data_IF_918208848431
#
_entry.id   IF_918208848431
#
_cell.length_a   1.000
_cell.length_b   1.000
_cell.length_c   1.000
_cell.angle_alpha   90.00
_cell.angle_beta   90.00
_cell.angle_gamma   90.00
#
_symmetry.space_group_name_H-M   'P 1'
#
loop_
_entity.id
_entity.type
_entity.pdbx_description
1 polymer ?
#
# COMPACT_ATOMS: atom_id res chain seq x y z
N UNK A 1 -30.11 -2.09 7.12
CA UNK A 1 -29.78 -2.43 6.03
C UNK A 1 -29.42 -1.50 4.73
N UNK A 2 -29.80 -0.03 5.16
CA UNK A 2 -29.80 1.10 3.99
C UNK A 2 -28.83 2.91 4.63
N UNK A 3 -27.98 2.13 5.69
CA UNK A 3 -27.17 3.27 5.61
C UNK A 3 -25.94 3.56 4.89
N UNK A 4 -25.65 4.81 4.22
CA UNK A 4 -24.26 5.01 3.08
C UNK A 4 -23.21 5.51 3.65
N UNK A 5 -23.44 6.18 5.05
CA UNK A 5 -22.23 6.19 6.10
C UNK A 5 -21.68 5.56 6.55
N UNK A 6 -20.57 5.40 6.46
CA UNK A 6 -19.49 4.22 7.32
C UNK A 6 -19.16 4.31 8.72
N UNK A 7 -19.62 5.78 9.37
CA UNK A 7 -19.84 5.97 10.73
C UNK A 7 -21.19 5.20 11.79
N UNK A 8 -22.35 5.54 10.67
CA UNK A 8 -23.65 4.99 11.42
C UNK A 8 -23.48 3.19 11.04
N UNK A 9 -23.07 2.69 9.54
CA UNK A 9 -22.27 1.40 9.78
C UNK A 9 -21.47 0.60 11.09
N UNK A 10 -20.72 1.52 11.07
CA UNK A 10 -19.68 1.16 12.50
C UNK A 10 -20.86 0.99 13.59
N UNK A 11 -21.52 1.95 13.97
CA UNK A 11 -22.26 2.14 15.21
C UNK A 11 -23.31 1.07 15.35
N UNK A 12 -23.99 1.08 14.17
CA UNK A 12 -25.09 0.25 14.56
C UNK A 12 -24.34 -1.49 14.31
N UNK A 13 -23.38 -1.95 13.73
CA UNK A 13 -22.97 -3.17 14.05
C UNK A 13 -21.94 -3.41 15.85
N UNK A 14 -21.35 -2.19 16.26
CA UNK A 14 -21.35 -1.97 17.53
C UNK A 14 -22.71 -2.52 18.57
N UNK A 15 -23.46 -1.83 18.23
CA UNK A 15 -24.49 -1.96 18.98
C UNK A 15 -24.97 -3.72 18.78
N UNK A 16 -25.38 -3.92 17.78
CA UNK A 16 -25.51 -5.49 17.14
C UNK A 16 -24.50 -6.40 18.04
N UNK A 17 -23.56 -6.17 17.85
CA UNK A 17 -22.12 -7.04 18.13
C UNK A 17 -22.48 -7.04 20.00
N UNK A 18 -22.83 -5.82 20.65
CA UNK A 18 -22.99 -5.89 21.76
C UNK A 18 -24.23 -6.85 22.72
N UNK A 19 -25.30 -6.47 21.73
CA UNK A 19 -26.88 -7.44 22.04
C UNK A 19 -26.67 -9.13 21.75
N UNK A 20 -25.58 -9.52 20.66
CA UNK A 20 -25.25 -10.85 20.21
C UNK A 20 -23.97 -11.33 21.14
N UNK A 21 -23.79 -10.65 21.86
CA UNK A 21 -22.60 -10.82 22.88
C UNK A 21 -20.92 -11.38 21.77
N UNK A 22 -21.35 -10.59 21.01
CA UNK A 22 -19.87 -10.86 19.93
C UNK A 22 -18.77 -9.65 19.44
N UNK A 23 -18.42 -9.11 20.85
CA UNK A 23 -17.61 -8.44 20.82
C UNK A 23 -16.11 -9.04 21.87
N UNK A 24 -15.19 -8.83 20.79
CA UNK A 24 -13.79 -9.00 21.17
C UNK A 24 -13.08 -7.80 21.37
N UNK A 25 -12.50 -7.84 22.47
CA UNK A 25 -11.22 -6.18 22.72
C UNK A 25 -9.67 -7.06 22.66
N UNK A 26 -8.76 -6.60 21.91
CA UNK A 26 -7.87 -7.00 21.93
C UNK A 26 -6.98 -5.68 22.65
N UNK A 27 -6.39 -5.99 23.44
CA UNK A 27 -5.07 -5.31 24.52
C UNK A 27 -3.86 -5.10 23.88
N UNK A 28 -3.38 -3.90 23.46
CA UNK A 28 -1.85 -4.30 22.47
C UNK A 28 -1.00 -2.89 23.71
N UNK A 29 0.01 -4.41 24.56
CA UNK A 29 1.06 -3.78 25.20
C UNK A 29 2.36 -3.84 24.56
N UNK A 30 3.03 -2.46 25.15
CA UNK A 30 4.66 -2.79 24.64
C UNK A 30 5.43 -2.26 25.57
N UNK A 31 7.12 -2.33 25.68
CA UNK A 31 7.71 -1.44 27.04
C UNK A 31 7.69 0.13 26.86
N UNK A 32 7.78 0.36 25.61
CA UNK A 32 8.09 2.05 25.14
C UNK A 32 6.36 2.38 24.32
N UNK A 33 6.31 3.49 24.40
CA UNK A 33 5.01 4.26 23.52
C UNK A 33 4.97 4.10 22.23
N UNK A 34 5.86 4.08 21.54
CA UNK A 34 6.37 4.07 20.12
C UNK A 34 6.48 2.83 19.57
N UNK A 35 6.79 1.99 20.38
CA UNK A 35 6.77 0.58 20.18
C UNK A 35 5.26 -0.28 20.15
N UNK A 36 4.68 0.40 21.21
CA UNK A 36 2.77 0.07 21.81
C UNK A 36 2.39 0.55 20.21
N UNK A 37 2.59 1.42 19.73
CA UNK A 37 1.79 2.62 18.44
C UNK A 37 2.10 1.28 17.49
N UNK A 38 3.32 1.38 16.93
CA UNK A 38 3.67 0.08 15.95
C UNK A 38 3.26 -0.87 16.00
N UNK A 39 2.89 -1.63 17.11
CA UNK A 39 2.29 -2.76 17.26
C UNK A 39 0.74 -2.80 17.57
N UNK A 40 0.08 -1.69 17.57
CA UNK A 40 -1.19 -1.77 18.07
C UNK A 40 -1.71 -1.37 15.70
N UNK A 41 -0.90 -0.22 15.29
CA UNK A 41 -1.25 -0.25 14.05
C UNK A 41 -1.21 -1.50 13.04
N UNK A 42 -0.23 -2.53 13.52
CA UNK A 42 -0.11 -4.02 13.01
C UNK A 42 -1.22 -4.79 13.16
N UNK A 43 -1.69 -4.72 14.49
CA UNK A 43 -2.92 -5.32 14.93
C UNK A 43 -3.82 -4.47 14.27
N UNK A 44 -4.29 -3.53 13.79
CA UNK A 44 -5.57 -2.97 13.20
C UNK A 44 -5.28 -2.90 11.75
N UNK A 45 -3.87 -3.44 11.13
CA UNK A 45 -3.42 -3.98 9.65
C UNK A 45 -4.42 -5.54 9.45
N UNK A 46 -3.94 -5.80 10.51
CA UNK A 46 -4.25 -7.28 10.53
C UNK A 46 -5.74 -7.66 10.39
N UNK A 47 -6.58 -7.23 11.29
CA UNK A 47 -7.99 -7.13 11.67
C UNK A 47 -8.43 -6.54 9.79
N UNK A 48 -8.21 -5.23 9.84
CA UNK A 48 -8.36 -5.06 8.43
C UNK A 48 -8.43 -6.16 7.13
N UNK A 49 -6.94 -6.26 6.88
CA UNK A 49 -6.29 -7.66 6.18
C UNK A 49 -7.70 -8.78 6.18
N UNK A 50 -7.78 -9.17 7.60
CA UNK A 50 -8.56 -10.49 8.26
C UNK A 50 -10.22 -9.88 6.96
N UNK A 51 -10.95 -9.15 7.47
CA UNK A 51 -11.95 -8.48 6.94
C UNK A 51 -12.31 -8.45 5.78
N UNK A 52 -11.67 -7.88 4.71
CA UNK A 52 -11.07 -7.89 3.60
C UNK A 52 -11.09 -9.43 2.73
N UNK A 53 -10.02 -10.16 2.89
CA UNK A 53 -10.13 -11.80 3.08
C UNK A 53 -11.51 -12.27 3.17
N UNK A 54 -12.27 -12.04 4.31
CA UNK A 54 -13.51 -12.73 4.12
C UNK A 54 -14.57 -12.17 3.53
N UNK A 55 -14.50 -10.54 2.97
CA UNK A 55 -15.22 -10.10 2.17
C UNK A 55 -15.16 -11.32 0.73
N UNK A 56 -13.70 -10.70 -0.05
CA UNK A 56 -13.39 -10.76 -1.43
C UNK A 56 -12.47 -12.29 -1.57
N UNK A 57 -11.96 -13.13 -0.23
CA UNK A 57 -11.24 -14.20 -0.45
C UNK A 57 -9.86 -13.66 0.03
N UNK A 58 -9.09 -14.51 -0.87
CA UNK A 58 -7.77 -14.42 -0.27
C UNK A 58 -6.96 -15.34 -1.74
N UNK A 59 -5.86 -14.58 -2.44
CA UNK A 59 -4.96 -14.76 -3.33
C UNK A 59 -3.60 -15.27 -2.79
N UNK A 60 -2.62 -15.98 -3.64
CA UNK A 60 -1.22 -16.08 -3.44
C UNK A 60 -0.65 -14.77 -2.98
N UNK A 61 0.10 -14.40 -2.19
CA UNK A 61 0.75 -12.61 -1.76
C UNK A 61 2.09 -13.06 -2.04
N UNK A 62 2.69 -11.81 -1.75
CA UNK A 62 4.25 -11.61 -2.36
C UNK A 62 4.43 -10.64 -3.26
N UNK A 63 3.31 -10.34 -3.97
CA UNK A 63 2.70 -9.69 -5.18
C UNK A 63 3.06 -10.72 -6.36
N UNK A 64 2.67 -12.56 -6.23
CA UNK A 64 2.93 -13.15 -7.47
C UNK A 64 1.52 -13.08 -8.04
N UNK A 65 0.19 -12.98 -6.99
CA UNK A 65 -1.17 -13.52 -7.45
C UNK A 65 -1.67 -11.98 -9.13
N UNK A 66 -0.85 -10.62 -8.91
CA UNK A 66 -1.09 -9.52 -9.70
C UNK A 66 -0.01 -9.92 -11.10
N UNK A 67 1.27 -10.67 -11.28
CA UNK A 67 1.68 -10.87 -12.09
C UNK A 67 1.22 -12.07 -12.82
N UNK A 68 0.82 -13.04 -11.96
CA UNK A 68 0.29 -14.61 -12.83
C UNK A 68 -1.24 -14.24 -13.33
N UNK A 69 -1.50 -13.26 -12.81
CA UNK A 69 -2.40 -12.45 -13.39
C UNK A 69 -2.67 -12.22 -14.87
N UNK A 70 -1.19 -11.14 -14.97
CA UNK A 70 -1.17 -10.43 -16.07
C UNK A 70 -0.64 -10.95 -17.48
N UNK A 71 -0.03 -12.20 -16.86
CA UNK A 71 0.22 -13.41 -17.84
C UNK A 71 -0.98 -13.92 -18.84
N UNK A 72 -1.74 -14.22 -18.28
CA UNK A 72 -3.03 -14.97 -18.24
C UNK A 72 -3.91 -13.65 -19.55
N UNK A 73 -3.83 -12.51 -19.45
CA UNK A 73 -4.65 -11.41 -20.04
C UNK A 73 -3.77 -11.43 -21.75
N UNK A 74 -4.65 -11.91 -22.21
CA UNK A 74 -4.64 -12.01 -23.88
C UNK A 74 -5.45 -10.60 -24.74
N UNK A 75 -5.12 -9.83 -24.83
CA UNK A 75 -5.84 -8.62 -25.28
C UNK A 75 -5.71 -8.22 -26.79
N UNK A 76 -6.68 -8.36 -27.81
CA UNK A 76 -6.80 -7.81 -29.13
C UNK A 76 -6.56 -6.23 -29.34
N UNK A 77 -5.42 -5.65 -28.93
CA UNK A 77 -5.44 -3.92 -28.86
C UNK A 77 -4.50 -3.88 -29.89
N UNK A 78 -4.72 -2.65 -30.58
CA UNK A 78 -3.71 -1.68 -32.06
C UNK A 78 -2.99 -0.36 -31.69
N UNK A 79 -2.27 0.23 -31.73
CA UNK A 79 -1.57 1.61 -31.19
C UNK A 79 -1.78 2.00 -29.65
N UNK A 80 -2.48 2.81 -29.44
CA UNK A 80 -1.60 3.24 -28.23
C UNK A 80 -2.32 2.46 -27.16
N UNK A 81 -3.36 1.93 -27.53
CA UNK A 81 -4.06 1.03 -26.14
C UNK A 81 -3.16 -0.40 -26.34
N UNK A 82 -2.21 -0.82 -27.01
CA UNK A 82 -1.29 -1.83 -26.44
C UNK A 82 -0.37 -1.44 -26.02
N UNK A 83 0.11 0.20 -25.95
CA UNK A 83 1.24 0.46 -25.29
C UNK A 83 0.59 0.81 -23.65
N UNK A 84 -1.05 1.16 -23.94
CA UNK A 84 -0.85 1.48 -22.18
C UNK A 84 -1.16 0.05 -21.78
N UNK A 85 -2.12 -1.16 -22.51
CA UNK A 85 -1.65 -2.24 -22.04
C UNK A 85 -0.45 -3.00 -21.61
N UNK A 86 0.83 -2.94 -22.27
CA UNK A 86 2.11 -3.21 -22.20
C UNK A 86 2.61 -2.06 -21.05
N UNK A 87 2.29 -1.03 -20.51
CA UNK A 87 2.34 -0.38 -19.50
C UNK A 87 2.07 -0.85 -18.08
N UNK A 88 0.67 -1.27 -17.95
CA UNK A 88 0.25 -1.91 -16.82
C UNK A 88 1.03 -3.92 -16.45
N UNK A 89 0.78 -4.25 -17.91
CA UNK A 89 1.56 -5.65 -18.01
C UNK A 89 3.20 -5.30 -16.84
N UNK A 90 3.66 -4.10 -17.43
CA UNK A 90 5.12 -4.30 -16.86
C UNK A 90 5.07 -3.38 -15.41
N UNK A 91 4.18 -2.68 -15.14
CA UNK A 91 4.22 -2.27 -13.93
C UNK A 91 3.65 -3.51 -12.72
N UNK A 92 2.64 -4.37 -12.96
CA UNK A 92 2.57 -5.32 -11.84
C UNK A 92 3.67 -6.29 -11.81
N UNK A 93 5.06 -6.50 -12.46
CA UNK A 93 6.02 -7.10 -12.00
C UNK A 93 6.78 -5.90 -10.78
N UNK A 94 6.45 -4.76 -10.81
CA UNK A 94 6.99 -3.99 -9.28
C UNK A 94 7.17 -4.49 -8.04
N UNK A 95 6.16 -5.00 -7.84
CA UNK A 95 5.56 -5.64 -6.30
C UNK A 95 6.60 -6.56 -5.71
N UNK A 96 6.71 -7.29 -6.90
CA UNK A 96 7.31 -8.42 -6.60
C UNK A 96 8.94 -8.50 -6.25
N UNK A 97 9.47 -7.68 -7.63
CA UNK A 97 10.44 -6.85 -8.03
C UNK A 97 10.93 -6.15 -6.19
N UNK A 98 10.11 -5.52 -6.19
CA UNK A 98 10.54 -4.73 -4.85
C UNK A 98 10.57 -5.53 -3.15
N UNK A 99 10.04 -6.51 -3.15
CA UNK A 99 9.96 -7.23 -2.20
C UNK A 99 11.08 -8.22 -2.03
N UNK A 100 11.44 -8.70 -3.43
CA UNK A 100 12.93 -9.45 -3.71
C UNK A 100 14.01 -8.51 -3.38
N UNK A 101 14.06 -7.57 -3.85
CA UNK A 101 15.19 -6.55 -3.91
C UNK A 101 15.37 -6.06 -2.30
N UNK A 102 14.34 -5.66 -1.60
CA UNK A 102 14.35 -5.15 0.09
C UNK A 102 14.67 -6.66 0.78
N UNK A 103 14.45 -8.08 0.34
CA UNK A 103 14.79 -9.00 0.88
C UNK A 103 16.30 -9.36 0.69
N UNK A 104 17.17 -8.74 -0.12
CA UNK A 104 18.41 -8.92 -0.78
C UNK A 104 18.95 -10.05 -2.15
N UNK A 105 17.77 -10.23 -2.81
CA UNK A 105 17.74 -11.18 -4.03
C UNK A 105 17.38 -10.19 -5.53
N UNK A 106 17.77 -10.80 -6.49
CA UNK A 106 17.64 -10.33 -7.79
C UNK A 106 16.20 -10.22 -8.20
N UNK A 107 15.64 -8.98 -8.12
CA UNK A 107 14.15 -9.24 -8.40
C UNK A 107 13.63 -9.45 -9.64
N UNK A 108 14.75 -9.11 -10.57
CA UNK A 108 14.88 -10.07 -12.17
C UNK A 108 14.75 -11.32 -12.34
N UNK A 109 15.71 -11.64 -11.91
CA UNK A 109 15.72 -12.95 -11.24
C UNK A 109 14.16 -13.85 -10.95
N UNK A 110 13.49 -13.13 -9.84
CA UNK A 110 12.76 -13.81 -8.93
C UNK A 110 11.27 -13.66 -9.67
N UNK A 111 11.05 -12.45 -10.45
CA UNK A 111 9.73 -12.16 -11.77
C UNK A 111 10.24 -13.23 -12.51
N UNK A 112 11.32 -13.67 -13.28
CA UNK A 112 11.11 -14.26 -14.23
C UNK A 112 10.79 -15.75 -13.98
N UNK A 113 11.33 -16.58 -12.96
CA UNK A 113 11.14 -18.02 -12.31
C UNK A 113 9.43 -18.05 -12.15
N UNK A 114 9.15 -16.83 -11.16
CA UNK A 114 7.52 -16.92 -11.16
C UNK A 114 6.70 -16.72 -11.87
N UNK A 115 7.11 -15.76 -13.12
CA UNK A 115 6.72 -15.43 -14.08
C UNK A 115 6.20 -16.41 -15.57
N UNK A 116 7.27 -17.41 -15.13
CA UNK A 116 7.79 -18.58 -16.23
C UNK A 116 6.90 -20.25 -15.57
N UNK A 117 6.61 -20.14 -14.68
CA UNK A 117 5.96 -20.93 -13.72
C UNK A 117 4.55 -22.07 -14.04
N UNK A 118 4.58 -22.59 -14.23
CA UNK A 118 3.08 -23.23 -14.71
C UNK A 118 1.73 -23.56 -13.82
N UNK A 119 3.03 -23.69 -12.34
CA UNK A 119 2.09 -23.71 -11.51
C UNK A 119 1.57 -22.56 -10.83
N UNK A 120 0.36 -22.47 -10.39
CA UNK A 120 -0.49 -21.25 -10.13
C UNK A 120 -0.11 -20.83 -8.55
N UNK A 121 0.25 -21.43 -8.01
CA UNK A 121 0.50 -21.46 -6.42
C UNK A 121 1.86 -21.15 -6.50
N UNK A 122 3.00 -21.08 -7.49
CA UNK A 122 4.13 -20.82 -6.91
C UNK A 122 4.47 -19.38 -6.99
N UNK A 123 5.25 -19.37 -5.99
CA UNK A 123 5.93 -17.77 -5.27
C UNK A 123 6.83 -17.89 -5.04
N UNK A 124 7.40 -16.77 -4.45
CA UNK A 124 9.06 -16.76 -3.92
C UNK A 124 8.38 -15.88 -2.39
N UNK A 125 9.45 -17.28 -1.61
CA UNK A 125 9.09 -16.66 -0.13
C UNK A 125 10.51 -15.62 0.33
N UNK A 126 10.80 -14.33 0.11
CA UNK A 126 11.39 -12.95 0.02
C UNK A 126 11.91 -13.37 2.15
N UNK A 127 11.03 -14.04 2.59
CA UNK A 127 12.21 -14.25 4.01
C UNK A 127 12.81 -15.55 4.29
N UNK A 128 12.39 -16.54 3.15
CA UNK A 128 13.71 -17.56 3.28
C UNK A 128 15.00 -17.59 1.88
N UNK A 129 14.08 -16.91 0.99
CA UNK A 129 14.86 -17.29 -0.17
C UNK A 129 14.76 -18.28 -1.01
N UNK A 130 13.84 -18.72 -0.79
CA UNK A 130 12.77 -20.02 -1.56
C UNK A 130 11.95 -20.04 -2.34
N UNK A 131 11.79 -21.26 -3.07
CA UNK A 131 10.46 -20.68 -4.43
C UNK A 131 9.92 -21.41 -3.60
N UNK A 132 8.42 -21.23 -3.74
CA UNK A 132 7.49 -22.44 -2.78
C UNK A 132 5.90 -22.33 -3.18
N UNK A 133 5.40 -23.52 -2.89
CA UNK A 133 3.35 -22.81 -2.80
C UNK A 133 3.18 -22.43 -1.94
N UNK A 134 2.75 -21.08 -2.16
CA UNK A 134 2.56 -20.01 -1.34
C UNK A 134 1.37 -19.71 -0.56
N UNK A 135 0.27 -20.65 -0.91
CA UNK A 135 -0.65 -21.21 -0.12
C UNK A 135 -0.59 -21.94 1.12
N UNK A 136 0.54 -23.32 0.64
CA UNK A 136 1.23 -24.40 1.79
C UNK A 136 1.90 -23.39 2.88
N UNK A 137 1.98 -22.50 2.22
CA UNK A 137 3.73 -21.44 3.18
C UNK A 137 2.79 -20.48 3.78
N UNK A 138 1.67 -20.38 3.15
CA UNK A 138 0.75 -19.30 4.26
C UNK A 138 1.21 -17.94 3.91
N UNK A 139 1.84 -17.90 2.58
CA UNK A 139 1.69 -16.63 2.13
C UNK A 139 0.74 -15.78 1.25
N UNK A 140 -0.46 -15.30 2.02
CA UNK A 140 -1.62 -15.02 1.14
C UNK A 140 -1.96 -13.61 1.75
N UNK A 141 -2.45 -13.12 0.21
CA UNK A 141 -2.74 -12.06 0.55
C UNK A 141 -4.92 -11.55 0.35
N UNK A 142 -5.20 -10.33 1.08
CA UNK A 142 -6.69 -10.02 0.67
C UNK A 142 -7.25 -9.74 -1.32
N UNK A 143 -7.88 -10.89 -1.51
CA UNK A 143 -7.86 -10.41 -2.96
C UNK A 143 -8.79 -8.92 -3.45
N UNK A 144 -9.14 -8.54 -1.76
CA UNK A 144 -9.79 -7.00 -2.08
C UNK A 144 -8.47 -6.03 -2.13
N UNK A 145 -7.51 -6.70 -1.14
CA UNK A 145 -6.45 -5.28 -1.33
C UNK A 145 -5.38 -5.13 -2.27
N UNK A 146 -5.02 -6.30 -2.90
CA UNK A 146 -4.71 -6.49 -4.49
C UNK A 146 -5.20 -5.79 -5.82
N UNK A 147 -6.49 -6.10 -5.52
CA UNK A 147 -7.48 -5.60 -6.73
C UNK A 147 -7.75 -3.79 -6.80
N UNK A 148 -7.89 -3.40 -5.46
CA UNK A 148 -7.74 -2.13 -5.20
C UNK A 148 -6.56 -1.61 -5.36
N UNK A 149 -5.67 -1.79 -4.81
CA UNK A 149 -4.52 -1.04 -4.69
C UNK A 149 -3.81 -1.61 -6.33
N UNK A 150 -4.75 -1.90 -7.17
CA UNK A 150 -3.94 -1.96 -8.74
C UNK A 150 -4.84 -1.30 -9.28
N UNK A 151 -6.39 -0.79 -8.97
CA UNK A 151 -7.59 -0.06 -9.74
C UNK A 151 -7.00 1.71 -9.01
N UNK A 152 -6.43 1.63 -7.71
CA UNK A 152 -6.00 3.16 -7.42
C UNK A 152 -5.15 3.51 -7.84
N UNK A 153 -3.37 2.75 -7.90
CA UNK A 153 -3.03 3.38 -9.16
C UNK A 153 -2.58 3.60 -10.52
N UNK A 154 -3.89 2.71 -11.35
CA UNK A 154 -4.07 3.17 -12.19
C UNK A 154 -5.00 4.52 -12.57
N UNK A 155 -5.88 4.64 -11.64
CA UNK A 155 -6.64 5.56 -11.37
C UNK A 155 -5.91 6.55 -11.23
N UNK A 156 -5.06 6.81 -10.87
CA UNK A 156 -4.15 8.26 -10.26
C UNK A 156 -2.75 8.42 -11.68
N UNK A 157 -2.34 7.23 -11.68
CA UNK A 157 -1.75 7.10 -13.26
C UNK A 157 -2.21 8.41 -14.76
N UNK A 158 -3.49 7.39 -14.78
CA UNK A 158 -3.87 7.68 -16.44
C UNK A 158 -4.12 8.83 -15.73
N UNK A 159 -4.81 9.99 -14.40
CA UNK A 159 -4.97 11.41 -14.75
C UNK A 159 -3.66 12.22 -14.85
N UNK A 160 -2.51 11.42 -14.09
CA UNK A 160 -1.06 12.13 -14.56
C UNK A 160 -0.82 12.15 -16.21
N UNK A 161 -1.04 11.30 -16.57
CA UNK A 161 -0.67 10.99 -18.21
C UNK A 161 -1.11 11.38 -18.79
N UNK A 162 -3.07 11.94 -18.56
CA UNK A 162 -3.42 13.11 -18.96
C UNK A 162 -3.15 14.43 -18.84
N UNK A 163 -2.46 14.64 -17.85
CA UNK A 163 -2.46 15.69 -17.43
C UNK A 163 -1.12 17.27 -18.10
N UNK A 164 -1.62 17.86 -19.27
CA UNK A 164 -0.96 18.65 -20.24
C UNK A 164 -0.17 19.92 -19.72
N UNK A 165 -0.73 20.17 -18.53
CA UNK A 165 -0.56 21.68 -17.29
C UNK A 165 -0.67 21.47 -16.04
N UNK A 166 -0.36 22.52 -15.30
CA UNK A 166 -0.20 22.60 -13.77
C UNK A 166 -0.65 23.80 -13.45
N UNK A 167 -1.41 24.24 -12.75
CA UNK A 167 -0.67 25.62 -11.71
C UNK A 167 -0.55 25.34 -10.61
N UNK A 168 0.53 26.30 -10.21
CA UNK A 168 1.07 26.03 -8.96
C UNK A 168 1.24 27.55 -8.46
N UNK A 169 1.07 27.47 -6.61
CA UNK A 169 1.22 28.74 -5.82
C UNK A 169 2.81 29.54 -6.30
N UNK A 170 3.05 30.76 -6.60
CA UNK A 170 4.86 31.24 -6.35
C UNK A 170 5.12 31.11 -5.07
N UNK A 171 6.26 30.67 -4.85
CA UNK A 171 6.77 30.30 -3.78
C UNK A 171 7.30 32.03 -2.90
N UNK A 172 6.44 32.43 -2.13
CA UNK A 172 6.35 33.29 -1.21
C UNK A 172 8.04 33.26 -0.62
N UNK A 173 8.66 34.89 -1.03
CA UNK A 173 10.00 34.97 -0.80
C UNK A 173 9.55 35.76 0.85
N UNK A 174 10.65 34.80 1.87
CA UNK A 174 10.03 34.84 3.18
C UNK A 174 11.06 35.74 3.22
N UNK A 175 10.47 36.96 3.80
CA UNK A 175 10.49 38.17 4.54
C UNK A 175 12.04 38.07 5.49
N UNK A 176 13.18 39.04 5.07
CA UNK A 176 14.80 38.75 6.02
C UNK A 176 13.96 38.76 7.78
N UNK A 177 14.32 37.34 8.21
CA UNK A 177 14.22 37.39 10.04
C UNK A 177 14.68 38.79 10.02
N UNK A 178 14.08 39.69 10.23
CA UNK A 178 14.40 40.87 11.44
C UNK A 178 15.58 40.55 12.00
N UNK A 179 16.82 41.28 12.16
CA UNK A 179 17.86 40.99 13.19
C UNK A 179 17.30 41.47 14.71
N UNK A 180 17.55 40.00 15.17
CA UNK A 180 17.45 40.33 16.67
C UNK A 180 17.98 41.34 17.17
N UNK A 181 17.20 42.98 17.53
CA UNK A 181 17.80 43.97 18.17
C UNK A 181 17.87 43.83 19.73
N UNK A 182 19.05 43.11 19.71
CA UNK A 182 20.27 42.47 21.34
C UNK A 182 21.17 43.15 20.69
N UNK A 183 21.25 44.55 22.07
CA UNK A 183 22.46 44.90 22.07
C UNK A 183 23.08 46.15 21.27
N UNK A 184 22.44 47.07 21.36
CA UNK A 184 22.73 48.55 21.62
C UNK A 184 23.20 48.92 23.11
N UNK A 185 24.14 48.39 23.89
CA UNK A 185 24.58 49.07 24.87
C UNK A 185 25.64 50.23 24.63
N UNK A 186 25.56 51.17 24.82
CA UNK A 186 26.83 51.98 24.86
C UNK A 186 26.32 53.40 24.74
N UNK A 187 26.08 54.18 25.61
CA UNK A 187 26.09 55.55 26.04
C UNK A 187 27.89 56.05 26.27
N UNK A 188 27.62 56.87 25.51
CA UNK A 188 28.27 58.18 26.30
C UNK A 188 28.24 59.61 25.49
N UNK A 189 27.95 60.71 25.89
CA UNK A 189 28.06 62.02 26.23
C UNK A 189 27.54 63.03 25.53
N UNK A 190 26.60 63.99 26.14
CA UNK A 190 27.09 65.15 26.32
C UNK A 190 26.06 66.21 26.69
N UNK A 191 26.33 66.82 28.15
CA UNK A 191 25.43 68.26 28.63
C UNK A 191 24.05 68.22 28.28
#
# INVERSE_FOLDING_TARGET
>A
ENTTSDYDKEKLQERLAKLSGGVAVIKVGAATETEMKEKKDRVDDALSATKAAVEEGIVIGGGAAVLKAANKINLDLEGDQKIGADIVVRAVKAPIKQIAENAGFDGGVVVYNVENSDDENYGFNAATGEYVDMFEEGIIDPAKVERVALQNAVSVSSLLLTTEATVTEIKEEKAPAMPDMGGMGGMPGMM
#
